data_IF_129236879591
#
_entry.id   IF_129236879591
#
_cell.length_a   1.000
_cell.length_b   1.000
_cell.length_c   1.000
_cell.angle_alpha   90.00
_cell.angle_beta   90.00
_cell.angle_gamma   90.00
#
_symmetry.space_group_name_H-M   'P 1'
#
loop_
_entity.id
_entity.type
_entity.pdbx_description
1 polymer ?
#
# COMPACT_ATOMS: atom_id res chain seq x y z
N UNK A 1 -20.31 5.00 36.29
CA UNK A 1 -20.53 5.12 35.11
C UNK A 1 -19.07 5.19 34.31
N UNK A 2 -19.05 3.94 33.23
CA UNK A 2 -17.39 4.07 32.73
C UNK A 2 -17.72 4.28 31.13
N UNK A 3 -17.98 5.72 31.04
CA UNK A 3 -17.86 6.33 29.50
C UNK A 3 -16.50 6.08 29.41
N UNK A 4 -16.28 4.58 28.57
CA UNK A 4 -14.94 4.35 27.73
C UNK A 4 -15.14 4.58 26.23
N UNK A 5 -14.62 5.33 25.44
CA UNK A 5 -14.80 5.29 24.01
C UNK A 5 -14.08 4.11 23.57
N UNK A 6 -14.54 2.87 24.12
CA UNK A 6 -13.96 1.86 23.60
C UNK A 6 -13.85 1.12 22.10
N UNK A 7 -12.77 1.36 21.41
CA UNK A 7 -12.97 0.92 19.68
C UNK A 7 -12.58 -0.31 19.96
N UNK A 8 -13.31 -1.52 19.10
CA UNK A 8 -13.11 -2.84 19.32
C UNK A 8 -11.87 -2.68 19.31
N UNK A 9 -11.38 -4.23 19.96
CA UNK A 9 -10.17 -4.76 20.54
C UNK A 9 -9.27 -5.72 19.66
N UNK A 10 -10.06 -5.59 18.53
CA UNK A 10 -9.51 -6.31 16.90
C UNK A 10 -10.01 -5.39 15.62
N UNK A 11 -8.93 -4.89 15.03
CA UNK A 11 -9.05 -4.32 13.83
C UNK A 11 -8.80 -5.25 12.80
N UNK A 12 -9.36 -5.40 11.59
CA UNK A 12 -8.82 -6.27 10.74
C UNK A 12 -8.80 -5.39 9.03
N UNK A 13 -7.88 -5.57 8.07
CA UNK A 13 -8.69 -4.17 6.98
C UNK A 13 -8.11 -5.55 5.71
N UNK A 14 -8.45 -5.62 4.87
CA UNK A 14 -8.26 -6.43 3.68
C UNK A 14 -8.18 -5.15 2.08
N UNK A 15 -7.39 -5.88 1.33
CA UNK A 15 -7.55 -5.21 0.40
C UNK A 15 -6.76 -6.01 -1.15
N UNK A 16 -7.62 -5.81 -1.90
CA UNK A 16 -7.36 -6.53 -3.30
C UNK A 16 -6.28 -5.87 -3.80
N UNK A 17 -5.48 -6.39 -4.47
CA UNK A 17 -4.59 -6.06 -5.09
C UNK A 17 -3.85 -5.84 -6.42
N UNK A 18 -3.80 -5.28 -7.07
CA UNK A 18 -3.67 -5.19 -8.83
C UNK A 18 -2.42 -6.55 -9.15
N UNK A 19 -2.89 -7.20 -10.07
CA UNK A 19 -1.33 -7.89 -10.30
C UNK A 19 -0.13 -7.23 -10.86
N UNK A 20 -0.05 -5.72 -10.56
CA UNK A 20 1.48 -5.03 -10.99
C UNK A 20 2.20 -4.74 -9.74
N UNK A 21 1.92 -5.55 -8.69
CA UNK A 21 2.35 -5.40 -7.26
C UNK A 21 3.21 -6.35 -7.43
N UNK A 22 4.84 -6.28 -6.45
CA UNK A 22 5.37 -7.10 -6.46
C UNK A 22 5.46 -7.46 -4.91
N UNK A 23 4.62 -8.29 -4.45
CA UNK A 23 3.88 -8.73 -2.77
C UNK A 23 5.14 -9.56 -2.46
N UNK A 24 6.24 -9.74 -3.11
CA UNK A 24 7.31 -10.33 -2.45
C UNK A 24 8.12 -9.38 -1.38
N UNK A 25 7.98 -8.00 -2.28
CA UNK A 25 9.14 -7.05 -1.73
C UNK A 25 8.15 -6.22 -0.49
N UNK A 26 7.13 -6.64 0.24
CA UNK A 26 6.06 -5.82 1.16
C UNK A 26 7.22 -5.34 1.99
N UNK A 27 6.98 -3.67 2.28
CA UNK A 27 7.59 -3.41 3.88
C UNK A 27 6.44 -2.88 4.51
N UNK A 28 6.86 -2.68 5.93
CA UNK A 28 5.74 -2.21 6.96
C UNK A 28 6.44 -1.68 7.96
N UNK A 29 6.11 -0.31 8.36
CA UNK A 29 6.69 0.43 9.31
C UNK A 29 5.29 0.95 10.56
N UNK A 30 5.65 1.29 11.46
CA UNK A 30 4.60 1.40 12.87
C UNK A 30 5.35 2.59 13.36
N UNK A 31 5.37 3.71 13.03
CA UNK A 31 5.37 4.84 13.59
C UNK A 31 4.31 6.09 14.23
N UNK A 32 4.65 6.55 15.48
CA UNK A 32 3.50 7.68 16.11
C UNK A 32 1.67 6.38 15.99
N UNK A 33 1.89 5.38 16.07
CA UNK A 33 0.27 5.20 15.39
C UNK A 33 -0.15 4.82 14.34
N UNK A 34 0.83 5.08 13.68
CA UNK A 34 0.17 5.24 11.57
C UNK A 34 1.04 3.74 11.52
N UNK A 35 0.24 2.83 10.92
CA UNK A 35 0.93 1.60 10.26
C UNK A 35 1.36 1.86 8.58
N UNK A 36 2.27 2.08 8.19
CA UNK A 36 2.97 2.33 6.61
C UNK A 36 2.98 0.95 5.79
N UNK A 37 2.42 0.81 4.69
CA UNK A 37 2.63 -0.10 3.98
C UNK A 37 2.84 -0.14 2.77
N UNK A 38 4.47 -0.20 2.25
CA UNK A 38 4.87 -0.02 1.12
C UNK A 38 4.99 -1.45 0.12
N UNK A 39 4.37 -1.50 -0.69
CA UNK A 39 4.19 -2.14 -1.95
C UNK A 39 5.15 -2.00 -3.26
N UNK A 40 5.64 -2.19 -3.61
CA UNK A 40 6.56 -1.45 -5.33
C UNK A 40 6.16 -2.02 -6.22
N UNK A 41 5.86 -1.76 -7.07
CA UNK A 41 5.16 -2.03 -8.72
C UNK A 41 6.85 -2.37 -9.39
N UNK A 42 5.54 -3.95 -9.90
CA UNK A 42 7.06 -4.19 -10.44
C UNK A 42 7.28 -3.71 -11.64
N UNK A 43 9.15 -4.04 -11.99
CA UNK A 43 9.74 -3.09 -12.96
C UNK A 43 9.51 -3.05 -14.15
N UNK A 44 9.10 -4.68 -14.85
CA UNK A 44 8.36 -4.74 -15.96
C UNK A 44 7.40 -3.68 -16.60
N UNK A 45 6.95 -3.62 -15.62
CA UNK A 45 5.69 -2.72 -15.99
C UNK A 45 5.59 -1.17 -16.06
N UNK A 46 7.00 -0.78 -15.86
CA UNK A 46 7.43 1.09 -15.98
C UNK A 46 6.92 1.05 -17.54
N UNK A 47 6.04 2.14 -17.78
CA UNK A 47 5.53 2.69 -18.61
C UNK A 47 6.41 3.10 -19.62
N UNK A 48 6.81 2.47 -21.11
CA UNK A 48 7.62 2.81 -21.81
C UNK A 48 7.64 4.46 -22.17
N UNK A 49 8.40 5.10 -22.11
CA UNK A 49 8.39 6.82 -22.52
C UNK A 49 8.37 6.66 -23.50
N UNK A 50 7.09 6.73 -24.51
CA UNK A 50 6.95 7.24 -26.04
C UNK A 50 7.86 8.45 -26.24
N UNK A 51 8.25 8.24 -27.06
CA UNK A 51 9.08 9.88 -27.11
C UNK A 51 8.55 10.26 -28.73
N UNK A 52 7.17 11.55 -28.86
CA UNK A 52 6.92 12.15 -29.89
C UNK A 52 7.80 12.47 -31.04
N UNK A 53 8.22 12.67 -31.83
CA UNK A 53 9.23 13.60 -32.79
C UNK A 53 7.61 14.03 -33.57
N UNK A 54 7.50 15.11 -33.28
CA UNK A 54 6.79 16.15 -34.49
C UNK A 54 7.76 16.35 -35.69
N UNK A 55 6.89 16.41 -36.49
CA UNK A 55 8.02 16.68 -37.69
C UNK A 55 7.91 18.16 -38.25
#
# INVERSE_FOLDING_TARGET
>A
ALYADVRSSLYRRSFALSGELETEKIEANLKHGVLTVRIPKRAELRPKKIEVKVG
#
